data_IF_038648236687
#
_entry.id   IF_038648236687
#
_cell.length_a   1.000
_cell.length_b   1.000
_cell.length_c   1.000
_cell.angle_alpha   90.00
_cell.angle_beta   90.00
_cell.angle_gamma   90.00
#
_symmetry.space_group_name_H-M   'P 1'
#
loop_
_entity.id
_entity.type
_entity.pdbx_description
1 polymer ?
#
# COMPACT_ATOMS: atom_id res chain seq x y z
N UNK A 1 -1.30 10.59 23.33
CA UNK A 1 -0.43 9.50 22.28
C UNK A 1 -1.32 10.14 21.32
N UNK A 2 -0.69 9.97 20.17
CA UNK A 2 -1.00 9.56 18.68
C UNK A 2 -1.98 8.62 18.26
N UNK A 3 -3.21 8.45 17.81
CA UNK A 3 -4.11 7.46 17.38
C UNK A 3 -3.87 7.80 15.70
N UNK A 4 -4.19 6.13 15.42
CA UNK A 4 -3.85 5.90 13.93
C UNK A 4 -5.25 5.07 13.28
N UNK A 5 -5.92 6.11 12.39
CA UNK A 5 -6.44 5.09 11.59
C UNK A 5 -6.29 4.71 10.56
N UNK A 6 -6.19 3.35 10.21
CA UNK A 6 -5.66 2.61 9.22
C UNK A 6 -7.26 1.83 8.48
N UNK A 7 -6.17 0.84 7.16
CA UNK A 7 -7.89 -0.24 6.67
C UNK A 7 -8.60 0.38 6.34
N UNK A 8 -8.34 1.53 5.65
CA UNK A 8 -9.32 2.75 4.90
C UNK A 8 -9.34 1.88 3.32
N UNK A 9 -10.26 1.66 2.50
CA UNK A 9 -10.39 1.52 0.91
C UNK A 9 -9.52 2.79 0.01
N UNK A 10 -9.14 2.78 -0.88
CA UNK A 10 -8.82 4.17 -1.85
C UNK A 10 -9.81 4.85 -2.35
N UNK A 11 -9.78 5.87 -1.76
CA UNK A 11 -10.30 7.06 -2.25
C UNK A 11 -10.42 8.26 -0.87
N UNK A 12 -9.99 9.36 -1.03
CA UNK A 12 -9.75 10.27 0.30
C UNK A 12 -11.69 10.73 0.33
N UNK A 13 -12.44 10.44 0.18
CA UNK A 13 -13.35 10.43 0.79
C UNK A 13 -14.00 9.92 1.91
N UNK A 14 -12.93 8.65 2.11
CA UNK A 14 -13.20 7.80 3.64
C UNK A 14 -12.27 8.29 4.95
N UNK A 15 -11.05 9.05 4.15
CA UNK A 15 -10.58 9.80 5.27
C UNK A 15 -11.45 11.46 5.26
N UNK A 16 -12.20 12.01 4.10
CA UNK A 16 -13.48 13.34 4.91
C UNK A 16 -14.02 12.73 5.55
N UNK A 17 -14.70 11.48 5.25
CA UNK A 17 -15.89 11.07 6.03
C UNK A 17 -15.50 10.61 7.32
N UNK A 18 -13.85 10.04 7.62
CA UNK A 18 -13.74 9.50 8.94
C UNK A 18 -13.45 11.72 9.92
N UNK A 19 -12.96 12.57 8.81
CA UNK A 19 -12.40 13.45 9.85
C UNK A 19 -14.19 14.50 9.94
N UNK A 20 -15.05 13.90 9.28
CA UNK A 20 -16.36 14.64 9.43
C UNK A 20 -17.41 14.00 10.68
N UNK A 21 -16.76 12.51 11.27
CA UNK A 21 -17.32 11.70 12.29
C UNK A 21 -16.29 12.27 13.48
N UNK A 22 -15.42 12.91 13.19
CA UNK A 22 -14.37 13.24 14.39
C UNK A 22 -14.41 14.40 14.64
N UNK A 23 -15.29 15.82 13.82
CA UNK A 23 -15.55 17.13 14.50
C UNK A 23 -16.17 17.20 15.67
N UNK A 24 -17.11 16.11 16.34
CA UNK A 24 -17.66 15.86 17.15
C UNK A 24 -17.45 15.26 18.55
N UNK A 25 -15.69 15.00 18.28
CA UNK A 25 -15.16 14.34 19.69
C UNK A 25 -13.87 15.79 19.40
N UNK A 26 -12.96 14.93 20.82
CA UNK A 26 -11.93 15.87 21.74
C UNK A 26 -10.48 15.35 20.59
N UNK A 27 -10.65 14.96 19.74
CA UNK A 27 -9.76 14.32 18.86
C UNK A 27 -9.10 15.37 17.77
N UNK A 28 -7.44 15.63 17.88
CA UNK A 28 -7.07 16.82 17.02
C UNK A 28 -6.55 15.62 15.83
N UNK A 29 -6.77 16.23 14.71
CA UNK A 29 -6.39 15.62 13.34
C UNK A 29 -5.10 16.32 13.41
N UNK A 30 -4.22 15.24 12.55
CA UNK A 30 -2.73 15.95 12.58
C UNK A 30 -2.71 15.96 11.06
N UNK A 31 -2.67 14.56 10.17
CA UNK A 31 -2.37 14.05 9.30
C UNK A 31 -2.92 13.09 8.75
N UNK A 32 -3.37 13.25 7.17
CA UNK A 32 -3.90 12.30 6.51
C UNK A 32 -3.11 11.93 5.26
N UNK A 33 -3.34 11.05 4.66
CA UNK A 33 -2.93 10.81 3.24
C UNK A 33 -3.31 9.58 2.95
N UNK A 34 -2.92 9.21 1.32
CA UNK A 34 -2.92 8.03 0.55
C UNK A 34 -2.00 7.67 -0.40
N UNK A 35 -1.44 6.57 -0.89
CA UNK A 35 -0.04 6.44 -1.43
C UNK A 35 -0.72 7.39 -3.04
N UNK A 36 -1.56 7.36 -3.32
CA UNK A 36 -1.66 8.30 -4.52
C UNK A 36 -1.38 9.93 -4.81
N UNK A 37 -0.09 10.34 -3.62
CA UNK A 37 0.56 11.45 -3.30
C UNK A 37 -0.23 12.57 -2.93
N UNK A 38 -1.85 11.92 -2.27
CA UNK A 38 -2.88 12.80 -1.71
C UNK A 38 -2.36 12.61 0.04
N UNK A 39 -2.40 14.21 0.26
CA UNK A 39 -2.13 14.63 2.05
C UNK A 39 -2.70 15.22 2.15
N UNK A 40 -3.52 15.75 3.09
CA UNK A 40 -4.55 16.49 3.95
C UNK A 40 -3.41 17.15 5.49
N UNK A 41 -2.71 18.54 5.95
CA UNK A 41 -2.79 18.62 7.00
C UNK A 41 -3.66 19.80 7.85
N UNK A 42 -4.49 19.63 8.84
CA UNK A 42 -5.35 21.01 9.57
C UNK A 42 -7.07 20.08 8.61
N UNK A 43 -7.57 20.83 9.19
CA UNK A 43 -9.48 20.47 8.66
C UNK A 43 -10.22 21.74 8.18
N UNK A 44 -9.44 22.62 7.33
CA UNK A 44 -10.19 23.18 6.35
C UNK A 44 -10.86 22.37 5.19
N UNK A 45 -10.76 21.34 4.75
CA UNK A 45 -10.99 20.83 3.81
C UNK A 45 -10.98 19.38 4.30
N UNK A 46 -12.06 18.76 3.75
CA UNK A 46 -12.29 17.45 3.97
C UNK A 46 -11.49 16.30 2.32
N UNK A 47 -10.99 17.27 1.91
CA UNK A 47 -10.27 16.22 0.24
C UNK A 47 -8.48 16.36 0.66
N UNK A 48 -7.92 15.89 -0.25
CA UNK A 48 -6.65 16.32 -0.45
C UNK A 48 -6.11 17.94 -0.95
N UNK A 49 -4.97 18.39 -0.73
CA UNK A 49 -4.49 19.26 -0.72
C UNK A 49 -2.66 19.53 -1.01
N UNK A 50 -2.52 19.68 -1.97
CA UNK A 50 -1.10 19.00 -2.59
C UNK A 50 0.14 20.48 -2.43
N UNK A 51 -0.58 21.93 -2.14
CA UNK A 51 -0.22 23.01 -1.96
C UNK A 51 0.30 23.36 -0.87
N UNK A 52 -0.54 22.27 0.30
CA UNK A 52 0.02 22.16 1.94
C UNK A 52 0.52 21.09 2.38
N UNK A 53 0.54 20.15 1.52
CA UNK A 53 2.30 18.96 1.37
C UNK A 53 3.27 19.08 1.03
N UNK A 54 3.21 20.44 -0.03
CA UNK A 54 4.68 21.08 -0.68
C UNK A 54 5.31 21.80 0.35
N UNK A 55 4.41 22.50 1.21
CA UNK A 55 4.91 23.48 2.14
C UNK A 55 5.17 23.29 3.65
N UNK A 56 4.95 21.78 3.78
CA UNK A 56 5.69 21.49 5.06
C UNK A 56 6.66 20.82 4.79
N UNK A 57 6.92 19.97 3.15
CA UNK A 57 8.19 19.14 3.15
C UNK A 57 8.89 20.70 2.54
N UNK A 58 8.40 21.52 2.18
CA UNK A 58 9.77 22.86 2.22
C UNK A 58 10.45 23.75 3.66
N UNK A 59 9.00 23.83 4.28
CA UNK A 59 9.58 23.88 5.72
C UNK A 59 10.30 22.68 6.48
N UNK A 60 9.98 21.74 6.01
CA UNK A 60 11.34 20.70 6.87
C UNK A 60 12.48 20.50 6.18
N UNK A 61 12.40 20.49 4.66
CA UNK A 61 14.02 21.00 4.13
C UNK A 61 14.65 22.62 4.74
N UNK A 62 14.01 23.34 4.83
CA UNK A 62 14.36 24.71 4.88
C UNK A 62 15.00 24.39 6.83
N UNK A 63 14.74 23.34 7.73
CA UNK A 63 14.55 22.87 9.09
C UNK A 63 16.34 22.24 9.01
N UNK A 64 16.07 21.33 7.90
CA UNK A 64 16.82 20.38 7.35
C UNK A 64 18.66 21.27 6.81
N UNK A 65 18.37 21.73 6.46
CA UNK A 65 19.13 22.71 6.21
C UNK A 65 19.92 23.63 6.41
N UNK A 66 19.56 24.17 7.63
CA UNK A 66 20.20 24.38 8.76
C UNK A 66 21.47 23.46 9.67
N UNK A 67 20.99 22.19 9.50
CA UNK A 67 21.90 21.06 9.90
C UNK A 67 22.80 20.55 9.09
N UNK A 68 22.90 21.16 7.62
CA UNK A 68 23.54 21.06 6.34
C UNK A 68 23.03 19.42 6.03
N UNK A 69 21.64 19.06 5.88
CA UNK A 69 20.89 17.90 5.51
C UNK A 69 19.78 17.79 4.19
N UNK A 70 19.42 16.98 3.79
CA UNK A 70 18.77 16.93 2.66
C UNK A 70 17.23 16.35 3.18
N UNK A 71 16.14 16.18 2.37
CA UNK A 71 15.14 15.48 2.85
C UNK A 71 15.12 14.46 2.02
N UNK A 72 16.77 13.98 1.66
CA UNK A 72 17.04 12.86 0.98
C UNK A 72 17.81 11.87 2.20
N UNK A 73 18.61 12.93 2.91
CA UNK A 73 19.39 12.20 4.24
C UNK A 73 18.61 11.80 4.97
N UNK A 74 17.74 12.35 5.24
CA UNK A 74 16.73 12.14 6.23
C UNK A 74 15.91 10.66 6.22
N UNK A 75 15.50 10.57 4.82
CA UNK A 75 14.56 9.82 4.71
C UNK A 75 16.05 8.15 4.99
N UNK A 76 17.02 8.49 4.75
CA UNK A 76 18.31 7.25 4.65
C UNK A 76 18.04 7.03 6.21
N UNK A 77 18.34 8.26 6.53
CA UNK A 77 17.98 8.05 8.35
C UNK A 77 16.71 7.08 8.94
N UNK A 78 15.05 7.42 8.17
CA UNK A 78 14.72 6.72 8.96
C UNK A 78 14.45 5.59 8.53
N UNK A 79 14.95 4.71 7.26
CA UNK A 79 15.13 3.55 6.73
C UNK A 79 16.03 2.86 7.43
N UNK A 80 17.32 3.38 8.09
CA UNK A 80 18.20 3.25 8.82
C UNK A 80 17.69 2.69 10.43
N UNK A 81 16.87 3.72 11.02
CA UNK A 81 15.81 3.70 12.23
C UNK A 81 15.00 2.54 12.04
N UNK A 82 14.23 2.95 11.09
CA UNK A 82 12.95 1.66 11.17
C UNK A 82 12.65 0.51 9.79
N UNK A 83 13.82 0.22 9.22
CA UNK A 83 13.84 -0.14 7.99
C UNK A 83 13.18 -0.04 6.42
N UNK A 84 13.90 -0.74 5.90
CA UNK A 84 13.55 -0.44 4.30
C UNK A 84 12.28 -0.74 3.77
N UNK A 85 11.44 0.14 3.41
CA UNK A 85 10.10 0.38 2.65
C UNK A 85 10.46 0.44 1.83
N UNK A 86 10.06 -0.32 0.15
CA UNK A 86 9.49 -0.52 -0.82
C UNK A 86 8.30 -0.49 -1.85
N UNK A 87 8.27 0.24 -2.58
CA UNK A 87 6.19 0.26 -3.12
C UNK A 87 6.47 0.57 -4.56
N UNK A 88 5.28 -0.53 -5.19
CA UNK A 88 5.53 -0.47 -6.73
C UNK A 88 4.18 -0.61 -6.86
N UNK A 89 3.55 0.06 -8.64
CA UNK A 89 2.55 -0.28 -8.78
C UNK A 89 2.32 -0.85 -10.09
N UNK A 90 1.80 -1.87 -10.21
CA UNK A 90 1.81 -2.56 -11.43
C UNK A 90 0.23 -2.60 -12.08
N UNK A 91 -0.39 -3.11 -13.21
CA UNK A 91 -1.45 -2.78 -13.93
C UNK A 91 -1.49 -3.67 -14.85
N UNK A 92 -2.29 -4.56 -14.98
CA UNK A 92 -2.79 -5.76 -15.93
C UNK A 92 -4.08 -5.08 -16.37
N UNK A 93 -3.93 -4.83 -17.78
CA UNK A 93 -4.70 -4.55 -18.95
C UNK A 93 -5.59 -5.77 -19.78
N UNK A 94 -6.81 -5.66 -19.78
CA UNK A 94 -7.71 -7.45 -19.70
C UNK A 94 -8.42 -6.56 -21.71
N UNK A 95 -7.58 -6.40 -22.78
CA UNK A 95 -8.26 -5.43 -23.67
C UNK A 95 -9.32 -6.11 -23.66
N UNK A 96 -10.28 -5.67 -25.30
CA UNK A 96 -11.65 -6.84 -25.94
C UNK A 96 -12.74 -6.36 -24.86
N UNK A 97 -13.72 -6.80 -25.98
CA UNK A 97 -15.33 -6.28 -24.99
C UNK A 97 -15.54 -7.01 -24.13
N UNK A 98 -15.00 -8.12 -24.06
CA UNK A 98 -14.94 -9.68 -22.38
C UNK A 98 -14.09 -8.96 -21.47
N UNK A 99 -13.36 -7.67 -21.77
CA UNK A 99 -12.43 -7.26 -20.39
C UNK A 99 -12.48 -7.50 -18.87
N UNK A 100 -14.05 -6.75 -19.06
CA UNK A 100 -14.59 -6.88 -17.82
C UNK A 100 -15.01 -7.68 -17.26
N UNK A 101 -15.16 -8.64 -17.93
CA UNK A 101 -15.60 -10.34 -17.47
C UNK A 101 -14.60 -10.88 -16.77
N UNK A 102 -13.83 -10.85 -18.18
CA UNK A 102 -12.52 -11.67 -17.19
C UNK A 102 -11.83 -11.31 -16.16
N UNK A 103 -11.90 -9.73 -16.11
CA UNK A 103 -11.30 -9.37 -14.83
C UNK A 103 -12.50 -9.89 -13.87
N UNK A 104 -13.59 -9.81 -13.78
CA UNK A 104 -14.35 -10.42 -12.86
C UNK A 104 -14.05 -12.07 -12.42
N UNK A 105 -14.01 -12.79 -13.26
CA UNK A 105 -13.34 -14.09 -13.59
C UNK A 105 -12.17 -14.29 -12.62
N UNK A 106 -11.30 -13.60 -12.84
CA UNK A 106 -9.81 -13.52 -12.41
C UNK A 106 -10.10 -13.59 -10.71
N UNK A 107 -10.70 -12.12 -10.27
CA UNK A 107 -10.93 -11.99 -8.94
C UNK A 107 -11.80 -12.68 -8.03
N UNK A 108 -12.34 -13.58 -9.01
CA UNK A 108 -13.39 -14.61 -8.38
C UNK A 108 -12.45 -16.08 -7.85
N UNK A 109 -11.37 -16.36 -9.52
CA UNK A 109 -10.47 -17.05 -9.25
C UNK A 109 -9.88 -17.23 -7.94
N UNK A 110 -9.35 -16.05 -7.96
CA UNK A 110 -8.16 -15.45 -6.64
C UNK A 110 -8.76 -15.77 -5.25
N UNK A 111 -10.44 -15.45 -5.17
CA UNK A 111 -10.98 -15.59 -4.33
C UNK A 111 -11.07 -17.40 -3.86
N UNK A 112 -11.39 -17.84 -4.76
CA UNK A 112 -12.27 -19.15 -4.23
C UNK A 112 -10.73 -20.40 -4.60
N UNK A 113 -9.68 -19.99 -5.05
CA UNK A 113 -8.42 -20.60 -4.97
C UNK A 113 -7.30 -19.63 -4.89
N UNK A 114 -7.10 -19.26 -3.94
CA UNK A 114 -6.07 -18.14 -3.21
C UNK A 114 -4.83 -19.12 -4.03
N UNK A 115 -4.28 -18.56 -4.53
CA UNK A 115 -2.51 -18.83 -4.83
C UNK A 115 -2.27 -19.57 -3.27
N UNK A 116 -1.04 -20.26 -3.40
CA UNK A 116 -0.35 -20.76 -1.96
C UNK A 116 1.33 -20.10 -2.29
N UNK A 117 1.62 -19.69 -3.64
CA UNK A 117 3.23 -18.80 -3.81
C UNK A 117 2.60 -17.86 -4.63
N UNK A 118 2.77 -16.82 -4.75
CA UNK A 118 3.01 -15.63 -5.66
C UNK A 118 4.10 -14.69 -5.74
N UNK A 119 4.58 -14.93 -7.08
CA UNK A 119 5.68 -14.50 -7.89
C UNK A 119 6.83 -15.46 -7.24
N UNK A 120 7.25 -16.28 -6.72
CA UNK A 120 8.01 -16.99 -5.85
C UNK A 120 8.19 -17.24 -4.56
N UNK A 121 7.64 -16.14 -3.73
CA UNK A 121 7.07 -16.23 -2.23
C UNK A 121 5.77 -17.03 -1.88
N UNK A 122 5.96 -17.57 -0.92
CA UNK A 122 4.48 -18.27 0.15
C UNK A 122 3.68 -17.36 0.57
N UNK A 123 2.52 -17.69 0.29
CA UNK A 123 1.20 -16.54 0.93
C UNK A 123 2.10 -17.51 2.49
N UNK A 124 1.99 -16.15 3.42
CA UNK A 124 1.40 -16.61 5.24
C UNK A 124 0.01 -15.83 5.43
N UNK A 125 -0.62 -15.05 4.79
CA UNK A 125 -2.21 -14.48 5.19
C UNK A 125 -2.67 -14.10 3.53
N UNK A 126 -4.07 -14.14 3.73
CA UNK A 126 -5.06 -13.79 2.41
C UNK A 126 -6.15 -12.82 3.32
N UNK A 127 -6.47 -11.91 2.87
CA UNK A 127 -7.23 -11.02 3.66
C UNK A 127 -8.16 -10.22 2.00
N UNK A 128 -9.73 -11.13 2.61
CA UNK A 128 -10.59 -10.44 1.14
C UNK A 128 -11.75 -9.46 2.03
N UNK A 129 -11.48 -8.38 1.53
CA UNK A 129 -12.28 -7.20 1.73
C UNK A 129 -13.69 -7.26 1.34
N UNK A 130 -14.36 -7.92 0.73
CA UNK A 130 -15.41 -8.24 0.14
C UNK A 130 -16.02 -9.08 1.80
N UNK A 131 -15.88 -10.41 1.90
CA UNK A 131 -16.21 -11.01 3.12
C UNK A 131 -15.42 -10.47 4.12
N UNK A 132 -14.71 -9.59 4.46
CA UNK A 132 -14.12 -8.72 5.68
C UNK A 132 -13.41 -9.88 6.39
N UNK A 133 -12.82 -11.04 6.13
CA UNK A 133 -12.35 -11.60 6.82
C UNK A 133 -10.50 -11.80 6.25
N UNK A 134 -9.72 -11.77 6.93
CA UNK A 134 -8.31 -12.42 6.89
C UNK A 134 -8.39 -13.65 7.32
N UNK A 135 -7.33 -14.82 6.65
CA UNK A 135 -7.24 -15.98 7.12
C UNK A 135 -5.36 -16.05 6.58
N UNK A 136 -4.63 -16.71 7.81
CA UNK A 136 -3.47 -17.21 8.48
C UNK A 136 -3.20 -18.76 7.44
N UNK A 137 -2.61 -18.14 6.35
CA UNK A 137 -2.79 -19.68 5.81
C UNK A 137 -1.98 -21.30 5.97
N UNK A 138 -1.00 -20.96 7.02
CA UNK A 138 -0.44 -21.94 8.17
C UNK A 138 -1.06 -22.95 9.23
N UNK A 139 -1.98 -22.03 9.69
CA UNK A 139 -3.44 -22.29 10.72
C UNK A 139 -4.30 -22.48 10.47
N UNK A 140 -4.77 -21.65 9.18
CA UNK A 140 -6.35 -21.51 9.44
C UNK A 140 -7.08 -20.65 10.50
N UNK A 141 -6.48 -20.02 10.96
CA UNK A 141 -7.06 -18.98 11.72
C UNK A 141 -7.38 -17.13 11.26
N UNK A 142 -8.98 -17.46 11.70
CA UNK A 142 -9.50 -16.31 10.49
C UNK A 142 -9.79 -14.89 11.71
N UNK A 143 -9.60 -13.84 11.15
CA UNK A 143 -9.64 -12.48 11.80
C UNK A 143 -10.41 -11.50 10.95
N UNK A 144 -11.27 -11.04 12.20
CA UNK A 144 -12.49 -10.09 11.03
C UNK A 144 -11.16 -8.46 10.74
N UNK A 145 -11.53 -8.17 9.64
CA UNK A 145 -11.01 -6.82 9.19
C UNK A 145 -12.05 -5.78 9.38
N UNK A 146 -11.53 -5.09 10.52
CA UNK A 146 -12.32 -3.31 10.67
C UNK A 146 -12.30 -2.31 9.40
N UNK A 147 -12.88 -2.48 8.20
CA UNK A 147 -13.08 -2.00 7.24
C UNK A 147 -14.43 -1.89 6.65
N UNK A 148 -14.79 -1.06 5.96
CA UNK A 148 -15.86 -1.31 4.84
C UNK A 148 -15.75 -2.32 3.78
N UNK A 149 -16.43 -2.97 3.29
CA UNK A 149 -16.34 -4.11 2.14
C UNK A 149 -16.14 -3.15 1.12
N UNK A 150 -14.54 -4.13 0.20
CA UNK A 150 -14.24 -3.45 -1.19
C UNK A 150 -13.99 -4.73 -1.58
N UNK A 151 -13.95 -4.34 -3.30
CA UNK A 151 -13.43 -5.42 -3.86
C UNK A 151 -12.17 -5.18 -4.18
N UNK A 152 -11.38 -5.96 -3.03
CA UNK A 152 -10.04 -5.88 -2.53
C UNK A 152 -9.34 -6.99 -1.84
N UNK A 153 -8.13 -7.38 -2.21
CA UNK A 153 -7.62 -9.07 -1.53
C UNK A 153 -6.15 -8.78 -1.42
N UNK A 154 -5.68 -9.01 -0.34
CA UNK A 154 -4.58 -8.50 -0.06
C UNK A 154 -3.50 -10.04 0.34
N UNK A 155 -2.43 -10.52 -0.15
CA UNK A 155 -1.63 -11.34 0.21
C UNK A 155 -0.12 -10.71 1.21
N UNK A 156 -0.03 -11.25 2.10
CA UNK A 156 0.76 -11.36 3.22
C UNK A 156 1.90 -12.34 2.61
N UNK A 157 3.28 -12.09 2.55
CA UNK A 157 4.11 -13.18 1.89
C UNK A 157 4.93 -13.13 3.16
N UNK A 158 5.08 -14.08 3.87
CA UNK A 158 6.42 -14.12 5.26
C UNK A 158 5.84 -13.55 6.21
N UNK A 159 5.96 -11.99 5.94
CA UNK A 159 5.68 -11.02 6.92
C UNK A 159 4.63 -10.08 6.28
N UNK A 160 3.85 -9.62 7.42
CA UNK A 160 2.55 -8.95 7.41
C UNK A 160 3.15 -7.37 6.36
N UNK A 161 4.02 -6.96 6.34
CA UNK A 161 4.95 -5.55 5.64
C UNK A 161 4.87 -5.93 4.54
N UNK A 162 5.19 -7.44 3.96
CA UNK A 162 5.33 -7.85 2.71
C UNK A 162 4.13 -8.22 1.90
N UNK A 163 3.14 -7.56 1.28
CA UNK A 163 2.12 -7.26 1.25
C UNK A 163 1.79 -7.21 -0.60
N UNK A 164 1.16 -8.30 -1.30
CA UNK A 164 0.60 -8.00 -2.95
C UNK A 164 -1.22 -7.59 -2.15
N UNK A 165 -1.38 -6.72 -2.51
CA UNK A 165 -2.89 -5.70 -2.83
C UNK A 165 -3.63 -6.18 -4.05
N UNK A 166 -4.24 -6.90 -4.51
CA UNK A 166 -5.27 -6.84 -5.94
C UNK A 166 -6.72 -6.53 -6.02
N UNK A 167 -6.41 -4.92 -6.68
CA UNK A 167 -7.71 -4.80 -7.17
C UNK A 167 -8.50 -4.55 -8.65
N UNK A 168 -8.98 -5.14 -8.70
CA UNK A 168 -10.09 -4.62 -10.35
C UNK A 168 -10.33 -2.94 -10.33
N UNK A 169 -9.87 -2.28 -11.62
CA UNK A 169 -10.28 -0.71 -11.42
C UNK A 169 -11.79 -0.79 -12.01
N UNK A 170 -12.54 0.25 -11.68
CA UNK A 170 -13.84 0.28 -11.98
C UNK A 170 -14.26 0.98 -12.96
N UNK A 171 -13.21 1.95 -13.69
CA UNK A 171 -13.67 2.69 -14.99
C UNK A 171 -12.81 1.61 -16.51
N UNK A 172 -11.48 1.02 -16.21
CA UNK A 172 -11.29 0.30 -17.17
C UNK A 172 -11.00 -1.32 -16.65
N UNK A 173 -11.27 -2.05 -17.59
CA UNK A 173 -11.01 -3.32 -17.28
C UNK A 173 -9.16 -3.74 -17.33
N UNK A 174 -8.88 -3.43 -16.07
CA UNK A 174 -7.64 -3.65 -15.64
C UNK A 174 -7.05 -4.11 -13.98
N UNK A 175 -6.68 -5.12 -13.77
CA UNK A 175 -6.14 -5.18 -12.83
C UNK A 175 -4.94 -4.68 -12.36
N UNK A 176 -5.09 -3.81 -10.75
CA UNK A 176 -4.09 -3.15 -10.25
C UNK A 176 -3.45 -3.92 -9.13
N UNK A 177 -2.14 -3.62 -9.11
CA UNK A 177 -1.36 -4.88 -8.00
C UNK A 177 -0.26 -3.88 -7.20
N UNK A 178 -0.42 -3.92 -6.45
CA UNK A 178 0.25 -2.60 -5.18
C UNK A 178 1.11 -3.56 -3.94
N UNK A 179 2.36 -3.58 -4.70
CA UNK A 179 3.47 -4.35 -3.95
C UNK A 179 4.13 -3.08 -2.90
N UNK A 180 3.47 -4.02 -1.91
CA UNK A 180 4.89 -3.34 -0.47
C UNK A 180 6.09 -4.04 -0.05
N UNK A 181 6.78 -3.74 0.24
CA UNK A 181 7.97 -4.52 0.87
C UNK A 181 8.91 -3.92 2.27
N UNK A 182 9.21 -4.86 2.60
CA UNK A 182 9.86 -4.32 4.04
C UNK A 182 11.34 -5.33 3.97
N UNK A 183 12.05 -4.75 4.17
CA UNK A 183 13.45 -5.79 4.82
C UNK A 183 13.52 -4.57 6.16
N UNK A 184 14.29 -5.32 7.26
CA UNK A 184 15.02 -4.79 7.83
C UNK A 184 15.98 -3.92 7.63
N UNK A 185 16.67 -3.00 7.86
CA UNK A 185 18.00 -2.66 7.62
C UNK A 185 18.97 -3.07 8.69
N UNK A 186 19.98 -3.26 7.57
CA UNK A 186 21.21 -4.41 7.76
C UNK A 186 22.30 -3.07 8.32
N UNK A 187 22.54 -1.65 8.20
CA UNK A 187 22.93 -1.25 8.62
C UNK A 187 22.51 0.22 8.54
N UNK A 188 23.62 1.43 9.65
CA UNK A 188 22.95 2.81 9.73
C UNK A 188 23.58 3.42 8.34
N UNK A 189 24.91 2.71 8.01
CA UNK A 189 25.77 3.70 6.95
C UNK A 189 24.50 3.59 5.45
N UNK A 190 24.35 4.97 4.99
CA UNK A 190 23.56 5.67 4.36
C UNK A 190 23.43 4.82 2.51
N UNK A 191 25.04 4.82 2.35
CA UNK A 191 25.32 3.99 0.99
C UNK A 191 25.04 2.08 1.53
N UNK A 192 24.89 1.77 2.35
CA UNK A 192 24.61 0.43 2.51
C UNK A 192 23.07 0.30 2.45
N UNK A 193 22.25 1.55 2.70
CA UNK A 193 21.03 1.94 3.27
C UNK A 193 20.64 1.86 1.50
N UNK A 194 20.76 2.49 0.46
CA UNK A 194 20.91 3.04 -1.04
C UNK A 194 20.86 1.63 -1.68
N UNK A 195 22.33 1.10 -1.02
CA UNK A 195 22.74 0.25 -2.52
C UNK A 195 20.92 -1.18 -1.47
N UNK A 196 20.76 -1.34 -0.22
CA UNK A 196 19.62 -2.05 -0.27
C UNK A 196 18.54 -1.43 -0.68
N UNK A 197 17.92 -0.82 -0.96
CA UNK A 197 17.09 0.09 -1.86
C UNK A 197 16.97 -0.17 -3.17
N UNK A 198 18.21 0.22 -3.63
CA UNK A 198 18.81 -0.41 -5.40
C UNK A 198 18.16 -2.24 -5.49
N UNK A 199 18.66 -2.84 -4.68
CA UNK A 199 17.98 -4.36 -4.45
C UNK A 199 16.67 -4.59 -4.56
N UNK A 200 16.34 -4.05 -3.73
CA UNK A 200 14.51 -4.02 -3.30
C UNK A 200 14.14 -3.53 -4.30
N UNK A 201 13.87 -2.39 -5.34
CA UNK A 201 13.85 -1.26 -6.67
C UNK A 201 13.59 -2.79 -7.44
N UNK A 202 14.84 -3.77 -7.71
CA UNK A 202 15.15 -4.63 -8.62
C UNK A 202 14.48 -5.80 -8.52
N UNK A 203 14.51 -6.18 -7.23
CA UNK A 203 13.84 -7.36 -6.88
C UNK A 203 12.01 -7.24 -7.03
N UNK A 204 11.23 -6.06 -6.58
CA UNK A 204 9.92 -6.06 -7.01
C UNK A 204 9.90 -5.64 -8.39
N UNK A 205 10.91 -4.94 -9.10
CA UNK A 205 10.55 -4.91 -10.47
C UNK A 205 10.39 -6.58 -11.53
N UNK A 206 11.37 -7.34 -10.72
CA UNK A 206 11.07 -8.99 -11.20
C UNK A 206 10.11 -9.24 -10.95
N UNK A 207 9.43 -9.03 -9.47
CA UNK A 207 7.88 -9.70 -8.71
C UNK A 207 6.83 -9.25 -9.93
N UNK A 208 6.90 -8.31 -9.95
CA UNK A 208 6.27 -7.14 -10.84
C UNK A 208 5.67 -8.53 -12.39
N UNK A 209 6.82 -8.57 -13.02
CA UNK A 209 7.04 -9.30 -14.18
C UNK A 209 6.43 -10.87 -14.24
N UNK A 210 7.17 -11.57 -12.73
CA UNK A 210 5.97 -12.88 -12.49
C UNK A 210 4.70 -12.83 -12.22
N UNK A 211 4.22 -11.41 -11.28
CA UNK A 211 2.85 -11.52 -11.36
C UNK A 211 1.81 -11.29 -12.51
N UNK A 212 2.52 -10.52 -13.24
CA UNK A 212 1.99 -10.38 -14.37
C UNK A 212 1.59 -11.62 -15.67
N UNK A 213 2.79 -12.22 -15.80
CA UNK A 213 2.46 -13.43 -16.20
C UNK A 213 1.66 -14.70 -15.69
N UNK A 214 1.94 -14.65 -14.17
CA UNK A 214 0.87 -15.82 -13.10
C UNK A 214 -0.49 -15.02 -13.27
N UNK A 215 -0.83 -14.29 -13.58
CA UNK A 215 -2.29 -13.45 -13.74
C UNK A 215 -2.64 -13.30 -15.04
N UNK A 216 -2.30 -13.28 -15.85
CA UNK A 216 -2.33 -13.58 -17.09
C UNK A 216 -2.68 -15.05 -17.72
N UNK A 217 -1.59 -15.91 -16.86
CA UNK A 217 -1.69 -17.44 -17.13
C UNK A 217 -3.61 -17.77 -16.20
N UNK A 218 -4.68 -16.99 -15.38
CA UNK A 218 -5.10 -17.18 -15.32
C UNK A 218 -6.07 -16.99 -15.59
N UNK A 219 -6.32 -15.65 -16.73
CA UNK A 219 -7.26 -14.95 -17.25
C UNK A 219 -7.60 -15.64 -18.27
#
# INVERSE_FOLDING_TARGET
>A
GAKMYTNMLVGFKYIGELLSQKESTDETFVIGGEESYGLLKGTYAHDKDGAVGALLLAEYAAELKQSGKTLYDKLLELFSKYGVYQEKLASVSLPGANGFTRMQSIMSEIRNNPPKVLAGYEVSAFSDYQTLIKTDILDGDTEQIDCIKGNVVVFELGDHRRRVTVRPSGTEPKLKFYLQWYEEARSNDSVEIENQIRKLDSELSDMITALEKQITAIA
#
